data_IF_517842508325
#
_entry.id   IF_517842508325
#
_cell.length_a   1.000
_cell.length_b   1.000
_cell.length_c   1.000
_cell.angle_alpha   90.00
_cell.angle_beta   90.00
_cell.angle_gamma   90.00
#
_symmetry.space_group_name_H-M   'P 1'
#
loop_
_entity.id
_entity.type
_entity.pdbx_description
1 polymer ?
#
# COMPACT_ATOMS: atom_id res chain seq x y z
N UNK A 1 20.68 79.72 -2.85
CA UNK A 1 19.88 79.53 -4.15
C UNK A 1 20.72 77.96 -5.35
N UNK A 2 19.78 77.86 -5.85
CA UNK A 2 19.76 76.89 -6.96
C UNK A 2 21.56 75.84 -7.40
N UNK A 3 21.28 74.94 -7.79
CA UNK A 3 20.63 74.38 -8.92
C UNK A 3 20.64 73.02 -9.19
N UNK A 4 20.41 71.77 -9.45
CA UNK A 4 20.18 70.11 -10.16
C UNK A 4 20.81 70.57 -11.74
N UNK A 5 20.54 70.00 -12.82
CA UNK A 5 20.53 68.22 -12.13
C UNK A 5 21.91 67.35 -12.71
N UNK A 6 21.41 66.00 -12.57
CA UNK A 6 22.08 64.85 -14.33
C UNK A 6 21.88 63.82 -14.31
N UNK A 7 21.31 63.22 -14.98
CA UNK A 7 20.58 61.63 -14.86
C UNK A 7 21.80 60.39 -15.18
N UNK A 8 21.86 59.41 -14.36
CA UNK A 8 21.92 57.85 -15.59
C UNK A 8 21.95 56.83 -14.99
N UNK A 9 21.01 55.64 -15.89
CA UNK A 9 20.11 54.85 -15.49
C UNK A 9 21.38 53.43 -15.26
N UNK A 10 20.80 52.89 -14.06
CA UNK A 10 21.75 51.65 -14.04
C UNK A 10 20.69 50.44 -13.46
N UNK A 11 20.70 49.45 -14.35
CA UNK A 11 20.35 48.20 -14.47
C UNK A 11 19.99 47.22 -13.75
N UNK A 12 18.67 46.75 -12.58
CA UNK A 12 18.61 45.63 -12.20
C UNK A 12 19.42 44.33 -12.83
N UNK A 13 19.88 43.65 -12.03
CA UNK A 13 19.59 42.29 -11.63
C UNK A 13 18.78 41.36 -10.21
N UNK A 14 17.61 41.15 -10.96
CA UNK A 14 16.62 40.22 -9.69
C UNK A 14 17.77 39.09 -9.38
N UNK A 15 17.54 39.25 -7.84
CA UNK A 15 18.51 38.08 -7.14
C UNK A 15 17.09 37.04 -6.94
N UNK A 16 17.88 35.77 -7.73
CA UNK A 16 16.96 34.52 -7.83
C UNK A 16 16.62 33.46 -6.58
N UNK A 17 15.92 35.06 -5.65
CA UNK A 17 15.36 34.02 -4.62
C UNK A 17 13.76 34.39 -4.65
N UNK A 18 12.89 33.28 -5.54
CA UNK A 18 11.57 33.64 -5.69
C UNK A 18 11.07 32.58 -6.97
N UNK A 19 11.11 30.87 -6.29
CA UNK A 19 10.58 29.87 -7.19
C UNK A 19 10.49 28.76 -6.28
N UNK A 20 10.15 28.64 -5.75
CA UNK A 20 9.57 27.41 -4.59
C UNK A 20 8.78 28.00 -3.18
N UNK A 21 7.91 28.73 -3.43
CA UNK A 21 6.52 28.47 -2.79
C UNK A 21 5.54 28.77 -2.99
N UNK A 22 4.26 28.47 -2.64
CA UNK A 22 3.10 28.79 -3.14
C UNK A 22 2.81 27.87 -4.64
N UNK A 23 1.82 26.72 -4.38
CA UNK A 23 0.51 26.72 -4.02
C UNK A 23 -0.01 25.37 -3.03
N UNK A 24 -0.31 25.71 -2.15
CA UNK A 24 -1.67 26.01 -1.94
C UNK A 24 -2.56 25.33 -2.10
N UNK A 25 -3.34 24.33 -1.46
CA UNK A 25 -4.60 23.62 -1.43
C UNK A 25 -4.99 23.27 0.26
N UNK A 26 -6.09 23.85 0.32
CA UNK A 26 -6.76 23.76 1.17
C UNK A 26 -6.98 22.49 2.18
N UNK A 27 -6.78 22.05 3.21
CA UNK A 27 -7.70 21.58 4.44
C UNK A 27 -8.55 21.79 4.44
N UNK A 28 -9.64 21.27 3.66
CA UNK A 28 -10.74 20.69 3.96
C UNK A 28 -11.38 19.59 3.61
N UNK A 29 -12.10 18.61 4.34
CA UNK A 29 -12.83 17.56 3.78
C UNK A 29 -12.27 16.64 2.25
N UNK A 30 -11.75 15.09 3.38
CA UNK A 30 -11.93 13.81 2.96
C UNK A 30 -12.26 13.18 3.82
N UNK A 31 -13.56 12.59 4.22
CA UNK A 31 -13.94 11.91 5.48
C UNK A 31 -14.97 11.86 4.59
N UNK A 32 -15.30 10.57 4.22
CA UNK A 32 -16.28 9.81 3.45
C UNK A 32 -16.50 8.49 3.51
N UNK A 33 -16.58 8.18 4.49
CA UNK A 33 -17.39 7.20 4.92
C UNK A 33 -18.52 7.02 5.87
N UNK A 34 -19.61 8.19 5.66
CA UNK A 34 -21.02 8.03 6.31
C UNK A 34 -21.67 9.40 5.12
N UNK A 35 -23.37 9.02 5.30
CA UNK A 35 -24.27 9.78 5.06
C UNK A 35 -24.81 9.19 6.11
N UNK A 36 -25.31 8.90 6.70
CA UNK A 36 -25.90 7.71 8.04
C UNK A 36 -26.34 8.51 9.00
N UNK A 37 -26.12 9.88 9.28
CA UNK A 37 -27.23 11.08 10.16
C UNK A 37 -27.84 11.57 9.76
N UNK A 38 -29.14 11.31 9.39
CA UNK A 38 -30.44 12.75 9.18
C UNK A 38 -31.42 12.12 10.15
N UNK A 39 -31.96 12.39 10.91
CA UNK A 39 -33.15 11.82 11.41
C UNK A 39 -34.34 12.10 10.82
N UNK A 40 -35.36 11.40 10.78
CA UNK A 40 -37.14 11.49 10.17
C UNK A 40 -37.38 12.18 9.50
N UNK A 41 -38.57 12.14 8.44
CA UNK A 41 -40.13 12.66 8.74
C UNK A 41 -40.56 12.01 7.39
N UNK A 42 -41.37 11.33 7.31
CA UNK A 42 -42.97 10.85 6.22
C UNK A 42 -42.63 11.03 5.25
N UNK A 43 -43.28 9.36 4.78
CA UNK A 43 -44.46 9.45 3.45
C UNK A 43 -43.87 9.37 1.80
N UNK A 44 -44.71 8.58 1.60
CA UNK A 44 -45.22 8.29 0.04
C UNK A 44 -45.00 7.47 -1.32
N UNK A 45 -45.77 6.15 -1.12
CA UNK A 45 -45.91 5.66 -2.31
C UNK A 45 -45.03 5.41 -4.20
N UNK A 46 -44.93 4.25 -4.47
CA UNK A 46 -45.16 4.29 -5.48
C UNK A 46 -43.81 3.01 -6.24
N UNK A 47 -44.70 2.16 -6.64
CA UNK A 47 -43.79 1.31 -7.81
C UNK A 47 -44.84 1.08 -9.33
N UNK A 48 -44.24 1.39 -10.62
CA UNK A 48 -44.21 -0.08 -11.13
C UNK A 48 -42.71 -0.46 -11.47
N UNK A 49 -43.33 -1.28 -12.11
CA UNK A 49 -42.24 -2.60 -12.89
C UNK A 49 -42.39 -2.41 -14.57
N UNK A 50 -41.80 -2.91 -15.01
CA UNK A 50 -41.34 -3.29 -16.47
C UNK A 50 -40.64 -4.30 -17.09
N UNK A 51 -40.90 -5.54 -16.54
CA UNK A 51 -40.58 -6.60 -17.98
C UNK A 51 -39.70 -6.71 -18.74
N UNK A 52 -38.99 -7.93 -19.38
CA UNK A 52 -38.55 -8.79 -20.68
C UNK A 52 -36.95 -8.71 -20.52
N UNK A 53 -36.53 -9.98 -21.06
CA UNK A 53 -36.97 -11.10 -21.38
C UNK A 53 -36.04 -12.42 -21.66
N UNK A 54 -36.46 -13.32 -21.11
CA UNK A 54 -35.03 -14.49 -21.10
C UNK A 54 -35.18 -15.42 -22.70
N UNK A 55 -34.41 -15.50 -23.31
CA UNK A 55 -33.92 -16.77 -23.90
C UNK A 55 -33.01 -17.71 -24.03
N UNK A 56 -33.21 -18.54 -23.59
CA UNK A 56 -32.47 -20.31 -24.01
C UNK A 56 -31.67 -20.21 -24.76
N UNK A 57 -30.53 -21.03 -24.62
CA UNK A 57 -29.86 -22.09 -25.79
C UNK A 57 -29.65 -23.03 -24.87
N UNK A 58 -29.98 -24.38 -25.20
CA UNK A 58 -29.78 -25.43 -24.83
C UNK A 58 -28.40 -26.41 -24.88
N UNK A 59 -27.89 -27.05 -23.49
CA UNK A 59 -27.53 -28.85 -23.48
C UNK A 59 -26.80 -28.89 -24.63
N UNK A 60 -25.76 -29.45 -23.98
CA UNK A 60 -24.90 -30.67 -24.53
C UNK A 60 -24.13 -31.10 -23.35
N UNK A 61 -24.50 -32.94 -23.07
CA UNK A 61 -24.06 -33.68 -21.94
C UNK A 61 -22.82 -34.27 -22.23
N UNK A 62 -22.64 -35.06 -21.12
CA UNK A 62 -21.40 -35.99 -20.97
C UNK A 62 -20.10 -36.08 -21.11
N UNK A 63 -18.99 -35.92 -19.69
CA UNK A 63 -18.16 -37.33 -19.27
C UNK A 63 -17.67 -37.02 -17.97
N UNK A 64 -18.32 -38.20 -17.26
CA UNK A 64 -16.88 -38.34 -15.89
C UNK A 64 -15.49 -39.15 -16.27
N UNK A 65 -14.12 -38.65 -15.72
CA UNK A 65 -13.35 -39.33 -15.66
C UNK A 65 -12.76 -38.87 -14.23
N UNK A 66 -12.64 -39.29 -12.92
CA UNK A 66 -11.50 -39.14 -11.82
C UNK A 66 -10.41 -40.46 -11.98
N UNK A 67 -9.43 -39.81 -11.80
CA UNK A 67 -8.67 -40.68 -10.81
C UNK A 67 -7.90 -39.74 -9.56
N UNK A 68 -7.99 -40.87 -8.39
CA UNK A 68 -7.21 -39.88 -7.46
C UNK A 68 -5.48 -39.72 -7.88
N UNK A 69 -5.31 -39.20 -7.09
CA UNK A 69 -3.81 -39.16 -6.80
C UNK A 69 -3.06 -38.04 -6.06
N UNK A 70 -2.83 -37.81 -4.11
CA UNK A 70 -2.01 -37.58 -3.62
C UNK A 70 -0.77 -36.45 -4.72
N UNK A 71 -0.57 -35.28 -3.93
CA UNK A 71 0.35 -34.00 -4.03
C UNK A 71 0.08 -32.84 -3.15
N UNK A 72 0.65 -32.88 -1.78
CA UNK A 72 1.70 -32.04 -1.74
C UNK A 72 2.45 -31.48 -2.31
N UNK A 73 1.58 -30.05 -2.21
CA UNK A 73 2.14 -28.67 -2.97
C UNK A 73 3.08 -28.23 -2.52
N UNK A 74 4.17 -27.85 -3.34
CA UNK A 74 5.80 -27.41 -2.72
C UNK A 74 5.14 -25.96 -1.97
N UNK A 75 6.03 -25.95 -0.59
CA UNK A 75 6.41 -24.75 0.00
C UNK A 75 7.51 -23.99 -1.17
N UNK A 76 6.76 -22.35 -0.77
CA UNK A 76 7.62 -21.13 -1.53
C UNK A 76 8.88 -21.48 -1.30
N UNK A 77 9.77 -22.27 -2.18
CA UNK A 77 11.37 -21.53 -1.91
C UNK A 77 11.24 -20.28 -2.32
N UNK A 78 11.72 -19.34 -1.76
CA UNK A 78 12.24 -18.26 -1.90
C UNK A 78 12.16 -17.08 -2.74
N UNK A 79 11.85 -15.87 -2.77
CA UNK A 79 11.72 -14.86 -3.77
C UNK A 79 13.10 -14.53 -4.24
N UNK A 80 14.18 -15.15 -3.92
CA UNK A 80 15.33 -15.12 -4.60
C UNK A 80 15.94 -15.50 -5.49
N UNK A 81 15.00 -16.47 -6.42
CA UNK A 81 15.05 -17.12 -7.45
C UNK A 81 14.50 -16.47 -8.87
N UNK A 82 13.37 -15.61 -8.46
CA UNK A 82 13.08 -15.23 -9.76
C UNK A 82 13.57 -13.46 -10.74
N UNK A 83 14.71 -13.23 -9.84
CA UNK A 83 15.85 -12.51 -10.97
C UNK A 83 16.80 -12.99 -12.01
N UNK A 84 16.15 -14.26 -12.90
CA UNK A 84 17.05 -14.54 -14.14
C UNK A 84 15.96 -14.54 -15.81
N UNK A 85 15.48 -13.95 -15.48
CA UNK A 85 14.26 -14.36 -16.94
C UNK A 85 13.90 -12.75 -17.21
N UNK A 86 14.85 -12.01 -18.03
CA UNK A 86 14.39 -11.07 -18.66
C UNK A 86 13.87 -11.28 -20.16
N UNK A 87 12.57 -10.48 -20.43
CA UNK A 87 12.03 -10.40 -21.48
C UNK A 87 13.03 -10.02 -22.66
N UNK A 88 13.22 -10.13 -24.09
CA UNK A 88 13.78 -9.37 -25.08
C UNK A 88 13.91 -7.98 -25.20
N UNK A 89 14.64 -7.45 -24.90
CA UNK A 89 14.92 -5.32 -25.29
C UNK A 89 15.28 -5.19 -26.41
N UNK A 90 14.43 -4.53 -27.63
CA UNK A 90 15.76 -4.20 -28.78
C UNK A 90 16.75 -3.17 -27.74
N UNK A 91 17.58 -3.42 -28.62
CA UNK A 91 18.79 -2.87 -28.30
C UNK A 91 19.44 -1.42 -28.69
N UNK A 92 19.33 -1.07 -27.22
CA UNK A 92 20.24 0.51 -27.74
C UNK A 92 21.05 0.66 -25.93
N UNK A 93 22.32 1.14 -26.46
CA UNK A 93 23.67 0.06 -25.75
C UNK A 93 23.23 0.64 -24.08
N UNK A 94 23.51 0.14 -23.36
CA UNK A 94 23.74 0.25 -22.13
C UNK A 94 25.48 0.13 -21.72
N UNK A 95 25.84 0.61 -21.80
CA UNK A 95 27.47 1.02 -20.83
C UNK A 95 26.99 0.87 -19.74
N UNK A 96 27.10 -0.51 -18.69
CA UNK A 96 26.41 -0.54 -17.47
C UNK A 96 28.11 -0.17 -16.90
N UNK A 97 27.99 0.93 -16.02
CA UNK A 97 29.56 0.87 -15.07
C UNK A 97 29.28 1.01 -13.80
N UNK A 98 29.80 -0.49 -13.69
CA UNK A 98 29.72 -0.60 -12.07
C UNK A 98 30.53 0.56 -11.17
N UNK A 99 30.21 1.63 -11.27
CA UNK A 99 30.58 2.60 -10.71
C UNK A 99 29.94 3.28 -9.09
N UNK A 100 30.49 2.90 -8.39
CA UNK A 100 29.89 2.89 -7.19
C UNK A 100 28.98 4.43 -7.04
N UNK A 101 27.86 4.80 -6.26
CA UNK A 101 27.00 5.96 -6.88
C UNK A 101 28.22 7.27 -6.21
N UNK A 102 28.44 8.59 -6.72
CA UNK A 102 28.36 9.14 -6.72
C UNK A 102 28.15 10.45 -5.66
N UNK A 103 29.55 11.17 -4.43
CA UNK A 103 28.90 11.47 -3.52
C UNK A 103 27.82 12.46 -3.43
N UNK A 104 27.79 13.07 -4.53
CA UNK A 104 26.58 13.90 -4.79
C UNK A 104 24.77 13.26 -4.99
N UNK A 105 25.13 12.25 -5.07
CA UNK A 105 24.02 10.99 -5.86
C UNK A 105 23.74 10.58 -4.47
N UNK A 106 24.20 10.29 -3.61
CA UNK A 106 24.14 9.45 -2.34
C UNK A 106 23.39 10.64 -1.41
N UNK A 107 24.14 11.75 -1.63
CA UNK A 107 23.36 13.13 -0.75
C UNK A 107 21.79 13.10 -1.16
N UNK A 108 21.52 13.18 -2.75
CA UNK A 108 19.91 13.19 -3.18
C UNK A 108 19.24 11.73 -2.76
N UNK A 109 20.26 11.08 -2.66
CA UNK A 109 19.25 9.69 -1.99
C UNK A 109 19.02 9.86 -0.79
N UNK A 110 19.74 10.43 -0.08
CA UNK A 110 19.49 10.52 1.79
C UNK A 110 18.33 11.86 1.72
N UNK A 111 18.07 13.06 1.00
CA UNK A 111 16.89 13.87 0.77
C UNK A 111 16.13 13.40 0.56
N UNK A 112 15.72 12.53 -0.89
CA UNK A 112 14.56 11.58 -0.85
C UNK A 112 13.98 10.73 0.38
N UNK A 113 14.80 10.28 0.91
CA UNK A 113 14.81 9.29 1.94
C UNK A 113 14.44 10.36 3.63
N UNK A 114 14.89 11.74 3.35
CA UNK A 114 14.36 12.38 4.83
C UNK A 114 13.09 13.22 3.91
N UNK A 115 13.02 13.56 3.03
CA UNK A 115 12.06 14.46 2.74
C UNK A 115 10.55 13.97 2.56
N UNK A 116 10.75 12.76 1.59
CA UNK A 116 9.40 12.22 1.26
C UNK A 116 9.41 10.84 1.78
N UNK A 117 10.16 10.04 1.48
CA UNK A 117 9.83 8.66 1.78
C UNK A 117 9.55 7.72 3.76
N UNK A 118 10.99 8.49 4.62
CA UNK A 118 10.58 8.48 6.36
C UNK A 118 9.36 9.38 6.25
N UNK A 119 9.19 10.24 6.08
CA UNK A 119 8.07 10.91 6.36
C UNK A 119 6.71 10.12 6.63
N UNK A 120 6.96 9.66 4.91
CA UNK A 120 5.54 8.80 4.31
C UNK A 120 5.59 7.35 5.42
N UNK A 121 6.82 6.80 5.88
CA UNK A 121 6.42 5.39 6.35
C UNK A 121 6.73 5.77 7.85
N UNK A 122 6.69 6.72 8.45
CA UNK A 122 6.33 7.10 9.50
C UNK A 122 4.92 7.32 10.02
N UNK A 123 3.84 7.81 9.07
CA UNK A 123 2.41 7.82 9.16
C UNK A 123 2.33 6.63 8.72
N UNK A 124 2.71 5.85 7.17
CA UNK A 124 1.90 4.84 7.44
C UNK A 124 1.75 3.52 8.05
N UNK A 125 3.34 3.42 9.28
CA UNK A 125 3.89 2.27 9.84
C UNK A 125 3.39 2.56 11.36
N UNK A 126 2.61 4.10 11.55
CA UNK A 126 2.34 5.02 13.22
C UNK A 126 3.79 4.53 14.05
N UNK A 127 5.10 4.75 13.39
CA UNK A 127 6.19 4.65 13.84
C UNK A 127 7.14 5.51 13.82
N UNK A 128 7.96 6.29 14.83
CA UNK A 128 8.70 7.70 14.66
C UNK A 128 10.10 6.87 14.11
N UNK A 129 10.31 5.58 13.67
CA UNK A 129 11.53 4.90 13.65
C UNK A 129 12.25 5.57 12.27
N UNK A 130 11.26 5.53 11.58
CA UNK A 130 11.93 5.38 9.74
C UNK A 130 12.92 7.31 9.64
N UNK A 131 11.76 7.87 10.38
CA UNK A 131 13.13 9.47 10.41
C UNK A 131 14.42 9.47 11.24
N UNK A 132 14.91 8.57 12.08
CA UNK A 132 15.39 8.59 13.06
C UNK A 132 17.27 8.75 12.42
N UNK A 133 17.96 9.26 12.72
CA UNK A 133 19.19 9.44 12.06
C UNK A 133 19.50 8.19 12.36
N UNK A 134 19.78 7.63 12.76
CA UNK A 134 20.46 5.93 13.31
C UNK A 134 19.89 5.09 12.22
N UNK A 135 18.65 4.71 11.84
CA UNK A 135 17.71 4.31 10.47
C UNK A 135 18.33 5.07 9.46
N UNK A 136 18.49 6.14 8.78
CA UNK A 136 19.23 6.84 7.88
C UNK A 136 20.42 5.88 7.72
N UNK A 137 21.48 5.88 8.44
CA UNK A 137 22.68 5.67 8.41
C UNK A 137 22.75 4.15 8.57
N UNK A 138 21.48 3.40 9.05
CA UNK A 138 21.61 2.09 8.11
C UNK A 138 21.31 1.89 6.85
N UNK A 139 20.38 2.81 6.39
CA UNK A 139 20.02 2.48 5.19
C UNK A 139 20.72 3.37 4.02
N UNK A 140 22.10 4.29 4.44
CA UNK A 140 23.01 4.40 3.40
C UNK A 140 23.74 4.02 3.48
N UNK A 141 23.81 2.95 4.91
CA UNK A 141 25.16 1.85 4.84
C UNK A 141 24.83 0.77 4.06
N UNK A 142 23.84 0.15 3.70
CA UNK A 142 22.67 -0.68 2.76
C UNK A 142 23.16 -0.41 1.83
N UNK A 143 24.61 -1.04 0.70
CA UNK A 143 24.86 -0.48 -0.57
C UNK A 143 23.69 -0.88 -1.41
N UNK A 144 22.81 -1.89 -1.13
CA UNK A 144 22.06 -3.10 -2.33
C UNK A 144 20.82 -1.72 -2.25
N UNK A 145 20.32 -1.26 -1.22
CA UNK A 145 18.92 -0.01 -1.05
C UNK A 145 19.50 1.26 -1.80
N UNK A 146 20.70 1.85 -1.21
CA UNK A 146 21.57 2.73 -1.81
C UNK A 146 21.88 2.70 -3.88
N UNK A 147 21.83 2.14 -4.27
CA UNK A 147 22.26 1.59 -5.76
C UNK A 147 20.83 1.66 -6.25
N UNK A 148 19.87 0.79 -5.60
CA UNK A 148 18.52 0.54 -5.99
C UNK A 148 17.72 1.91 -6.44
N UNK A 149 18.06 3.11 -5.25
CA UNK A 149 17.43 4.30 -5.00
C UNK A 149 18.39 5.41 -6.22
N UNK A 150 19.66 5.22 -6.19
CA UNK A 150 20.36 5.90 -7.13
C UNK A 150 20.22 6.17 -8.48
N UNK A 151 19.83 4.65 -8.82
CA UNK A 151 19.53 4.14 -10.38
C UNK A 151 17.87 4.59 -10.27
N UNK A 152 16.77 4.44 -9.74
CA UNK A 152 15.92 5.24 -9.69
C UNK A 152 15.66 6.53 -9.66
N UNK A 153 16.64 7.75 -8.90
CA UNK A 153 16.69 8.59 -9.26
C UNK A 153 17.78 9.12 -10.49
N UNK A 154 18.11 8.59 -11.01
CA UNK A 154 19.20 8.45 -12.01
C UNK A 154 17.73 8.21 -13.44
N UNK A 155 16.84 7.18 -13.54
CA UNK A 155 16.03 7.32 -14.07
C UNK A 155 15.10 8.05 -14.11
N UNK A 156 14.25 9.02 -12.77
CA UNK A 156 14.00 9.75 -13.18
C UNK A 156 14.41 11.15 -13.58
N UNK A 157 15.82 11.98 -13.67
CA UNK A 157 16.49 12.63 -14.23
C UNK A 157 16.79 12.21 -15.28
N UNK A 158 17.10 11.26 -15.93
CA UNK A 158 17.08 11.09 -17.85
C UNK A 158 15.94 11.07 -18.26
N UNK A 159 14.21 11.32 -17.57
CA UNK A 159 13.46 11.81 -18.52
C UNK A 159 13.14 13.09 -18.89
N UNK A 160 13.43 13.42 -19.92
CA UNK A 160 14.00 15.33 -20.55
C UNK A 160 12.12 15.95 -20.41
N UNK A 161 12.91 17.51 -19.92
CA UNK A 161 11.39 18.02 -19.98
C UNK A 161 10.59 18.24 -21.30
N UNK A 162 11.08 17.83 -22.24
CA UNK A 162 10.16 17.87 -23.31
C UNK A 162 9.73 16.51 -24.07
N UNK A 163 10.16 15.11 -22.61
CA UNK A 163 9.38 14.15 -23.05
C UNK A 163 7.77 13.92 -22.99
N UNK A 164 7.00 12.77 -23.94
CA UNK A 164 5.58 12.73 -23.55
C UNK A 164 5.59 12.15 -22.03
N UNK A 165 3.91 12.73 -21.37
CA UNK A 165 3.79 12.01 -20.14
C UNK A 165 4.19 10.90 -20.03
N UNK A 166 3.96 9.94 -20.96
CA UNK A 166 3.80 8.20 -21.30
C UNK A 166 5.17 7.89 -19.96
N UNK A 167 6.28 8.69 -20.67
CA UNK A 167 7.78 8.85 -20.09
C UNK A 167 8.51 8.60 -18.64
N UNK A 168 6.98 9.03 -17.73
CA UNK A 168 6.97 8.73 -16.15
C UNK A 168 6.36 7.48 -16.21
N UNK A 169 6.08 6.94 -17.38
CA UNK A 169 5.16 5.50 -16.61
C UNK A 169 6.01 4.60 -16.21
N UNK A 170 7.46 4.13 -16.50
CA UNK A 170 8.30 3.36 -16.14
C UNK A 170 9.08 3.99 -15.21
N UNK A 171 9.75 4.88 -14.84
CA UNK A 171 10.02 5.53 -13.11
C UNK A 171 8.78 5.02 -12.11
N UNK A 172 7.47 5.36 -12.25
CA UNK A 172 6.29 5.69 -11.22
C UNK A 172 6.12 4.09 -11.03
N UNK A 173 6.21 2.83 -12.53
CA UNK A 173 6.21 1.50 -12.47
C UNK A 173 7.16 1.05 -11.05
N UNK A 174 8.65 1.51 -11.10
CA UNK A 174 9.59 1.19 -10.31
C UNK A 174 9.58 1.79 -9.00
N UNK A 175 9.14 2.78 -8.36
CA UNK A 175 8.92 3.52 -7.32
C UNK A 175 8.19 2.45 -5.86
N UNK A 176 7.10 1.48 -6.32
CA UNK A 176 6.62 0.76 -4.52
C UNK A 176 7.96 0.13 -4.28
N UNK A 177 8.96 -0.96 -5.89
CA UNK A 177 9.74 -1.21 -5.03
C UNK A 177 11.11 -0.58 -4.38
N UNK A 178 11.10 0.81 -4.82
CA UNK A 178 12.13 1.35 -4.17
C UNK A 178 11.59 1.69 -2.51
N UNK A 179 10.17 1.88 -2.36
CA UNK A 179 9.61 2.44 -0.98
C UNK A 179 9.61 0.94 -0.35
N UNK A 180 9.29 0.02 -1.16
CA UNK A 180 9.36 -1.91 -0.37
C UNK A 180 11.09 -1.87 -0.05
N UNK A 181 11.98 -1.54 -0.71
CA UNK A 181 12.70 -1.70 -0.32
C UNK A 181 13.85 -0.91 0.56
N UNK A 182 13.80 0.34 0.80
CA UNK A 182 13.55 1.18 1.57
C UNK A 182 13.05 0.78 3.01
N UNK A 183 12.22 0.62 3.29
CA UNK A 183 11.33 0.04 4.20
C UNK A 183 12.36 -1.60 4.70
N UNK A 184 12.72 -2.40 4.26
CA UNK A 184 12.99 -3.76 4.09
C UNK A 184 14.68 -3.15 5.00
N UNK A 185 15.11 -2.52 4.34
CA UNK A 185 16.53 -2.45 4.51
C UNK A 185 16.51 -1.59 6.28
N UNK A 186 15.16 -0.36 6.67
CA UNK A 186 15.29 -0.46 7.93
C UNK A 186 15.67 -1.36 8.92
N UNK A 187 15.69 -3.07 8.55
CA UNK A 187 15.72 -3.78 9.10
C UNK A 187 16.45 -5.08 9.07
N UNK A 188 17.47 -5.19 10.02
CA UNK A 188 18.57 -6.21 9.27
C UNK A 188 18.63 -7.81 9.64
N UNK A 189 17.04 -8.23 10.21
CA UNK A 189 17.11 -9.45 10.67
C UNK A 189 15.37 -9.72 11.14
N UNK A 190 14.69 -10.13 9.75
CA UNK A 190 13.21 -10.73 9.87
C UNK A 190 12.77 -11.77 11.63
N UNK A 191 14.09 -12.55 11.23
CA UNK A 191 13.77 -13.48 12.31
C UNK A 191 13.85 -13.52 13.77
N UNK A 192 14.48 -12.18 13.90
CA UNK A 192 14.90 -12.04 15.68
C UNK A 192 13.45 -11.09 15.88
N UNK A 193 12.12 -12.14 15.65
CA UNK A 193 10.81 -11.11 16.41
C UNK A 193 11.28 -11.28 17.82
N UNK A 194 11.30 -9.89 18.53
CA UNK A 194 11.28 -9.73 19.74
C UNK A 194 9.97 -9.34 20.01
N UNK A 195 9.38 -10.01 20.88
CA UNK A 195 8.07 -10.20 21.66
C UNK A 195 7.94 -8.63 22.77
N UNK A 196 6.98 -8.26 22.44
CA UNK A 196 6.40 -6.54 23.49
C UNK A 196 6.75 -7.54 25.02
N UNK A 197 7.41 -6.86 25.98
CA UNK A 197 7.86 -7.50 27.43
C UNK A 197 6.71 -6.46 28.27
N UNK A 198 5.97 -6.71 28.90
CA UNK A 198 5.51 -6.11 29.98
C UNK A 198 3.74 -5.56 29.66
N UNK A 199 2.88 -5.21 30.13
CA UNK A 199 1.84 -4.56 29.67
C UNK A 199 1.88 -2.82 29.20
N UNK A 200 2.92 -2.09 29.56
CA UNK A 200 3.22 -0.82 28.89
C UNK A 200 3.48 -0.35 27.23
N UNK A 201 3.03 0.26 26.83
CA UNK A 201 3.35 0.61 25.25
C UNK A 201 4.95 0.93 25.39
N UNK A 202 5.68 0.38 24.25
CA UNK A 202 6.90 0.74 24.09
C UNK A 202 6.89 2.37 23.55
N UNK A 203 8.08 2.80 23.34
CA UNK A 203 8.06 3.96 23.01
C UNK A 203 7.80 4.56 21.59
N UNK A 204 7.14 5.09 20.65
CA UNK A 204 6.49 4.99 19.46
C UNK A 204 7.49 5.27 18.22
N UNK A 205 8.85 5.28 18.87
CA UNK A 205 9.95 5.00 17.59
C UNK A 205 11.23 3.99 18.21
N UNK A 206 10.50 2.65 18.72
CA UNK A 206 10.78 1.66 19.34
C UNK A 206 10.85 0.67 17.84
N UNK A 207 12.36 0.28 17.50
CA UNK A 207 12.73 -0.42 16.39
C UNK A 207 11.39 -1.62 16.26
N UNK A 208 11.68 -2.75 17.06
CA UNK A 208 11.34 -3.96 17.30
C UNK A 208 9.36 -3.45 16.95
N UNK A 209 8.69 -2.57 17.46
CA UNK A 209 7.61 -2.43 17.26
C UNK A 209 7.24 -2.21 15.86
N UNK A 210 8.09 -1.08 15.52
CA UNK A 210 8.11 -1.37 14.19
C UNK A 210 8.36 -2.44 12.81
N UNK A 211 9.38 -2.83 13.69
CA UNK A 211 9.48 -4.50 12.87
C UNK A 211 8.56 -5.13 12.59
N UNK A 212 7.76 -5.33 13.62
CA UNK A 212 6.28 -6.65 13.79
C UNK A 212 5.52 -6.12 13.26
N UNK A 213 5.18 -4.49 13.10
CA UNK A 213 4.43 -3.73 11.84
C UNK A 213 4.71 -3.95 10.73
N UNK A 214 5.95 -4.28 10.40
CA UNK A 214 6.20 -4.48 9.00
C UNK A 214 6.21 -5.63 8.52
N UNK A 215 6.15 -7.12 9.37
CA UNK A 215 6.03 -8.36 10.00
C UNK A 215 4.67 -8.85 9.19
N UNK A 216 3.44 -7.69 10.12
CA UNK A 216 2.51 -8.12 9.69
C UNK A 216 2.17 -7.67 7.48
N UNK A 217 2.43 -6.42 7.52
CA UNK A 217 2.42 -5.79 6.21
C UNK A 217 3.24 -6.79 5.11
N UNK A 218 4.35 -7.51 5.71
CA UNK A 218 4.68 -8.37 4.52
C UNK A 218 3.72 -9.26 4.58
N UNK A 219 3.66 -10.08 5.41
CA UNK A 219 2.55 -11.31 5.78
C UNK A 219 1.44 -10.96 4.65
N UNK A 220 0.89 -9.76 5.16
CA UNK A 220 -0.59 -9.20 4.57
C UNK A 220 -0.45 -9.08 2.68
N UNK A 221 0.98 -8.99 2.47
CA UNK A 221 0.97 -8.58 0.86
C UNK A 221 1.51 -9.94 -0.09
N UNK A 222 2.11 -11.00 1.02
CA UNK A 222 2.62 -11.65 0.21
C UNK A 222 2.07 -13.19 0.04
N UNK A 223 0.73 -12.77 0.80
CA UNK A 223 -0.45 -13.88 1.24
C UNK A 223 0.06 -15.10 2.36
N UNK A 224 0.85 -14.89 3.63
CA UNK A 224 1.57 -15.33 4.09
C UNK A 224 0.25 -15.49 5.26
N UNK A 225 0.25 -16.53 5.88
CA UNK A 225 -0.25 -17.08 7.43
C UNK A 225 0.35 -16.96 8.84
N UNK A 226 0.38 -15.77 9.42
CA UNK A 226 1.23 -15.89 10.63
C UNK A 226 0.94 -17.27 11.54
N UNK A 227 2.10 -17.68 12.05
CA UNK A 227 2.40 -18.39 13.15
C UNK A 227 2.03 -18.67 14.49
N UNK A 228 2.01 -16.96 14.69
CA UNK A 228 1.13 -16.05 15.87
C UNK A 228 1.02 -14.43 16.18
N UNK A 229 0.82 -14.00 16.47
CA UNK A 229 0.37 -12.13 15.79
C UNK A 229 1.71 -11.78 16.88
N UNK A 230 3.24 -11.10 16.17
CA UNK A 230 4.11 -10.45 16.19
C UNK A 230 3.92 -9.80 17.66
N UNK A 231 2.97 -9.11 17.66
CA UNK A 231 1.91 -7.76 18.85
C UNK A 231 1.59 -8.61 19.96
N UNK A 232 1.69 -9.79 20.25
CA UNK A 232 1.27 -10.01 21.11
C UNK A 232 2.11 -9.93 22.62
N UNK A 233 1.95 -9.93 24.12
CA UNK A 233 0.64 -9.91 23.94
C UNK A 233 -0.14 -8.61 23.87
N UNK A 234 -1.18 -8.47 23.61
CA UNK A 234 -2.21 -7.19 23.76
C UNK A 234 -1.48 -5.99 24.99
N UNK A 235 -1.33 -4.86 24.64
CA UNK A 235 -0.96 -3.71 25.66
C UNK A 235 -2.05 -3.00 26.56
N UNK A 236 -2.19 -2.74 27.63
CA UNK A 236 -2.85 -2.17 28.13
C UNK A 236 -2.76 -0.46 28.92
N UNK A 237 -1.53 -0.50 28.83
CA UNK A 237 -1.23 0.57 29.68
C UNK A 237 -0.43 2.03 28.97
N UNK A 238 -0.64 2.73 28.40
CA UNK A 238 0.05 4.32 27.62
C UNK A 238 -1.27 4.86 27.55
N UNK A 239 -0.76 5.89 26.72
CA UNK A 239 -1.48 7.24 26.37
C UNK A 239 -2.24 6.52 25.30
N UNK A 240 -4.04 7.15 25.59
CA UNK A 240 -4.92 6.76 24.83
C UNK A 240 -4.85 6.69 22.90
N UNK A 241 -4.42 7.30 22.26
CA UNK A 241 -4.32 7.39 21.00
C UNK A 241 -3.21 6.84 20.41
N UNK A 242 -1.88 6.34 21.48
CA UNK A 242 -1.26 4.67 20.90
C UNK A 242 -1.88 3.82 20.98
N UNK A 243 -2.67 3.79 22.49
CA UNK A 243 -3.04 2.25 22.83
C UNK A 243 -4.01 2.26 21.34
N UNK A 244 -4.66 2.89 20.84
CA UNK A 244 -5.92 2.67 19.43
C UNK A 244 -4.64 2.32 18.34
N UNK A 245 -3.76 3.02 18.08
CA UNK A 245 -2.85 2.64 17.60
C UNK A 245 -2.14 0.76 17.10
N UNK A 246 -2.12 0.62 18.32
CA UNK A 246 -1.82 -0.63 18.51
C UNK A 246 -2.56 -1.82 18.46
N UNK A 247 -3.87 -1.34 19.28
CA UNK A 247 -4.99 -2.11 19.12
C UNK A 247 -5.23 -2.42 17.51
N UNK A 248 -5.24 -1.75 16.72
CA UNK A 248 -5.63 -1.78 14.81
C UNK A 248 -4.56 -2.70 14.66
N UNK A 249 -2.76 -2.47 15.20
CA UNK A 249 -1.90 -3.60 14.56
C UNK A 249 -2.25 -4.75 14.86
N UNK A 250 -2.50 -4.69 16.32
CA UNK A 250 -2.78 -6.17 17.05
C UNK A 250 -3.85 -6.81 16.02
N UNK A 251 -5.24 -6.02 15.89
CA UNK A 251 -6.13 -6.76 15.51
C UNK A 251 -5.82 -7.40 13.90
N UNK A 252 -4.95 -6.59 13.41
CA UNK A 252 -4.36 -6.87 11.83
C UNK A 252 -3.38 -8.14 11.93
N UNK A 253 -2.78 -7.76 12.92
CA UNK A 253 -1.79 -9.47 13.36
C UNK A 253 -2.73 -10.39 13.21
N UNK A 254 -3.74 -10.73 14.76
CA UNK A 254 -4.50 -11.34 14.68
C UNK A 254 -5.52 -11.85 13.75
N UNK A 255 -5.80 -11.37 12.89
CA UNK A 255 -6.42 -11.74 11.72
C UNK A 255 -5.67 -12.34 10.45
N UNK A 256 -4.12 -12.26 10.62
CA UNK A 256 -2.84 -13.37 9.44
C UNK A 256 -3.03 -14.42 10.47
N UNK A 257 -3.66 -14.43 11.31
CA UNK A 257 -2.98 -15.48 11.75
C UNK A 257 -4.22 -16.65 11.49
N UNK A 258 -5.43 -17.09 10.92
CA UNK A 258 -6.59 -17.03 10.74
C UNK A 258 -6.19 -18.06 9.48
N UNK A 259 -6.49 -19.47 9.54
CA UNK A 259 -5.98 -20.16 8.36
C UNK A 259 -7.60 -20.47 7.50
N UNK A 260 -7.35 -20.17 6.22
CA UNK A 260 -8.68 -20.76 5.70
C UNK A 260 -8.84 -22.16 5.44
N UNK A 261 -9.09 -23.19 6.20
CA UNK A 261 -9.07 -24.68 6.13
C UNK A 261 -10.54 -24.58 5.68
N UNK A 262 -10.95 -25.24 4.60
CA UNK A 262 -12.28 -25.48 4.11
C UNK A 262 -13.11 -26.03 5.53
N UNK A 263 -12.62 -26.72 6.08
CA UNK A 263 -14.05 -28.01 6.88
C UNK A 263 -13.89 -26.79 8.26
N UNK A 264 -13.53 -25.85 8.52
CA UNK A 264 -13.56 -25.18 9.87
C UNK A 264 -14.02 -23.92 9.64
N UNK A 265 -14.77 -23.18 11.00
CA UNK A 265 -15.74 -22.05 10.88
C UNK A 265 -14.90 -20.66 10.99
N UNK A 266 -14.31 -20.97 10.62
CA UNK A 266 -12.99 -19.55 10.23
C UNK A 266 -13.82 -18.09 9.45
N UNK A 267 -15.01 -18.16 8.62
CA UNK A 267 -15.29 -17.20 8.48
C UNK A 267 -15.81 -16.40 9.64
N UNK A 268 -16.61 -16.99 10.81
CA UNK A 268 -17.28 -16.15 11.98
C UNK A 268 -15.72 -15.25 12.71
N UNK A 269 -14.85 -15.99 13.09
CA UNK A 269 -14.22 -15.70 13.48
C UNK A 269 -13.21 -14.04 12.67
N UNK A 270 -13.03 -14.47 11.48
CA UNK A 270 -12.69 -13.59 10.38
C UNK A 270 -13.06 -12.23 10.74
N UNK A 271 -14.40 -12.34 10.24
CA UNK A 271 -15.66 -11.27 10.65
C UNK A 271 -15.74 -10.53 11.81
N UNK A 272 -15.32 -11.10 12.65
CA UNK A 272 -15.58 -10.56 14.20
C UNK A 272 -14.70 -9.54 14.33
N UNK A 273 -12.89 -10.29 14.03
CA UNK A 273 -11.84 -9.26 13.52
C UNK A 273 -11.44 -8.18 12.91
N UNK A 274 -12.18 -8.04 11.48
CA UNK A 274 -12.70 -7.16 11.09
C UNK A 274 -13.57 -6.51 11.32
N UNK A 275 -14.74 -6.57 12.02
CA UNK A 275 -15.55 -5.53 12.84
C UNK A 275 -14.96 -5.30 13.90
N UNK A 276 -13.72 -5.72 14.69
CA UNK A 276 -12.92 -5.17 15.74
C UNK A 276 -12.24 -4.09 14.95
N UNK A 277 -11.63 -4.11 14.01
CA UNK A 277 -10.76 -3.69 13.29
C UNK A 277 -11.16 -2.04 12.54
N UNK A 278 -12.67 -2.39 12.40
CA UNK A 278 -13.52 -1.44 11.86
C UNK A 278 -13.74 -0.26 12.87
N UNK A 279 -13.67 -0.95 14.09
CA UNK A 279 -14.24 0.31 15.45
C UNK A 279 -12.66 1.20 15.71
N UNK A 280 -11.48 0.78 15.59
CA UNK A 280 -10.48 1.55 15.11
C UNK A 280 -9.64 2.17 14.30
N UNK A 281 -10.21 2.28 13.14
CA UNK A 281 -9.88 3.05 11.77
C UNK A 281 -9.67 4.80 12.45
N UNK A 282 -10.28 5.11 13.71
CA UNK A 282 -9.89 6.05 13.53
C UNK A 282 -9.79 7.44 12.97
N UNK A 283 -10.77 6.87 11.43
CA UNK A 283 -10.11 8.26 10.05
C UNK A 283 -9.11 8.30 9.39
N UNK A 284 -8.00 7.36 9.99
CA UNK A 284 -6.65 7.49 9.51
C UNK A 284 -6.27 6.58 8.19
N UNK A 285 -5.88 7.68 7.44
CA UNK A 285 -5.88 6.84 6.01
C UNK A 285 -5.02 5.59 6.16
N UNK A 286 -3.79 5.61 6.49
CA UNK A 286 -3.37 4.47 6.46
C UNK A 286 -3.94 2.96 7.48
N UNK A 287 -4.76 3.57 7.90
CA UNK A 287 -5.33 2.13 8.32
C UNK A 287 -7.00 2.07 8.09
N UNK A 288 -7.19 2.87 7.01
CA UNK A 288 -8.36 2.55 5.82
C UNK A 288 -7.56 1.64 4.87
N UNK A 289 -6.44 1.74 4.73
CA UNK A 289 -5.61 0.99 3.25
C UNK A 289 -5.49 -0.51 3.69
N UNK A 290 -5.12 -0.65 5.33
CA UNK A 290 -4.37 -1.97 5.59
C UNK A 290 -6.01 -2.44 5.81
N UNK A 291 -6.95 -2.01 6.88
CA UNK A 291 -8.73 -2.28 6.57
C UNK A 291 -8.83 -3.43 4.92
N UNK A 292 -8.76 -2.46 3.94
CA UNK A 292 -9.66 -2.69 3.03
C UNK A 292 -8.25 -3.91 2.22
N UNK A 293 -7.15 -3.72 2.47
CA UNK A 293 -6.34 -4.77 2.12
C UNK A 293 -6.47 -6.60 3.13
N UNK A 294 -7.21 -6.16 3.74
CA UNK A 294 -7.19 -7.73 4.90
C UNK A 294 -9.28 -7.78 4.37
N UNK A 295 -9.66 -6.84 4.10
CA UNK A 295 -11.01 -7.17 3.44
C UNK A 295 -10.80 -7.88 2.36
N UNK A 296 -9.72 -7.49 1.28
CA UNK A 296 -9.76 -8.08 -0.06
C UNK A 296 -8.92 -9.23 -0.05
N UNK A 297 -8.09 -9.80 0.75
CA UNK A 297 -8.02 -10.89 1.58
C UNK A 297 -8.60 -11.82 1.94
N UNK A 298 -9.75 -10.92 2.65
CA UNK A 298 -10.35 -12.13 3.43
C UNK A 298 -11.39 -12.82 1.92
N UNK A 299 -11.93 -12.00 1.40
CA UNK A 299 -13.05 -12.33 0.42
C UNK A 299 -12.42 -12.36 -1.25
N UNK A 300 -11.95 -12.25 -1.54
CA UNK A 300 -10.91 -12.58 -2.98
C UNK A 300 -10.98 -13.92 -3.43
N UNK A 301 -10.84 -14.83 -2.38
CA UNK A 301 -10.99 -16.01 -2.79
C UNK A 301 -11.95 -16.75 -2.97
N UNK A 302 -13.10 -16.32 -2.53
CA UNK A 302 -14.79 -16.68 -2.98
C UNK A 302 -15.45 -16.34 -3.94
N UNK A 303 -14.73 -15.29 -4.52
CA UNK A 303 -15.54 -14.63 -5.56
C UNK A 303 -14.56 -14.53 -6.70
N UNK A 304 -15.33 -14.90 -8.06
CA UNK A 304 -14.69 -15.24 -9.65
C UNK A 304 -13.97 -13.93 -10.13
N UNK A 305 -13.25 -13.83 -10.90
CA UNK A 305 -12.38 -12.28 -10.63
C UNK A 305 -12.86 -11.35 -11.56
N UNK A 306 -14.26 -11.37 -12.58
CA UNK A 306 -15.26 -10.96 -13.16
C UNK A 306 -16.68 -10.67 -11.94
N UNK A 307 -16.45 -10.87 -10.73
CA UNK A 307 -17.26 -10.82 -10.09
C UNK A 307 -18.04 -9.53 -9.80
N UNK A 308 -17.52 -8.46 -10.51
CA UNK A 308 -18.06 -7.08 -10.52
C UNK A 308 -19.04 -6.94 -11.31
N UNK A 309 -18.92 -7.33 -12.66
CA UNK A 309 -20.02 -7.36 -13.89
C UNK A 309 -21.18 -7.77 -13.22
N UNK A 310 -21.60 -7.94 -12.30
CA UNK A 310 -23.06 -8.68 -11.81
C UNK A 310 -23.39 -8.02 -10.59
N UNK A 311 -22.18 -6.94 -10.31
CA UNK A 311 -22.99 -6.48 -9.19
C UNK A 311 -24.59 -5.56 -8.93
N UNK A 312 -25.55 -5.87 -8.04
CA UNK A 312 -26.20 -4.48 -8.09
C UNK A 312 -25.47 -2.90 -7.98
N UNK A 313 -26.64 -2.26 -8.72
CA UNK A 313 -26.79 -0.80 -8.98
C UNK A 313 -26.26 -0.42 -6.99
N UNK A 314 -27.09 -0.90 -5.92
CA UNK A 314 -26.66 -0.10 -4.74
C UNK A 314 -26.14 -1.58 -3.99
N UNK A 315 -25.08 -1.48 -3.19
CA UNK A 315 -24.33 -2.21 -2.34
C UNK A 315 -24.61 -2.06 -1.18
N UNK A 316 -25.03 -3.30 -0.73
CA UNK A 316 -25.15 -3.53 0.78
C UNK A 316 -24.01 -3.84 1.81
N UNK A 317 -23.97 -3.22 2.46
CA UNK A 317 -22.51 -3.47 3.70
C UNK A 317 -22.35 -4.60 4.31
N UNK A 318 -23.40 -5.23 4.13
CA UNK A 318 -23.66 -6.66 4.95
C UNK A 318 -22.77 -7.61 4.36
N UNK A 319 -23.03 -7.53 2.95
CA UNK A 319 -22.68 -8.56 1.85
C UNK A 319 -20.92 -8.48 2.00
N UNK A 320 -20.42 -10.04 1.82
CA UNK A 320 -18.83 -9.93 1.61
C UNK A 320 -18.59 -9.12 0.33
N UNK A 321 -19.51 -9.82 -1.24
CA UNK A 321 -19.30 -8.72 -2.30
C UNK A 321 -19.52 -7.34 -2.31
N UNK A 322 -20.12 -6.79 -1.90
CA UNK A 322 -20.24 -5.69 -1.77
C UNK A 322 -18.97 -4.85 -0.91
N UNK A 323 -18.34 -5.73 0.05
CA UNK A 323 -17.32 -4.70 1.25
C UNK A 323 -16.24 -5.32 0.35
N UNK A 324 -16.10 -6.41 -0.68
CA UNK A 324 -14.67 -7.11 -1.25
C UNK A 324 -14.70 -5.40 -2.82
N UNK A 325 -16.17 -5.64 -3.24
CA UNK A 325 -15.90 -4.45 -4.39
C UNK A 325 -15.69 -2.75 -3.78
N UNK A 326 -15.98 -2.59 -2.53
CA UNK A 326 -15.77 -1.72 -2.56
C UNK A 326 -14.13 -1.13 -2.04
N UNK A 327 -13.64 -2.35 -1.08
CA UNK A 327 -12.07 -2.35 -0.78
C UNK A 327 -11.47 -2.38 -1.99
N UNK A 328 -11.67 -2.87 -3.44
CA UNK A 328 -10.95 -3.27 -4.84
C UNK A 328 -10.96 -1.65 -5.04
N UNK A 329 -12.04 -1.05 -5.24
CA UNK A 329 -12.28 0.41 -5.52
C UNK A 329 -11.04 1.16 -5.01
N UNK A 330 -11.65 1.15 -3.55
CA UNK A 330 -10.95 1.83 -2.57
C UNK A 330 -9.24 2.20 -2.78
N UNK A 331 -9.09 0.97 -3.11
CA UNK A 331 -6.83 0.63 -3.17
C UNK A 331 -7.12 1.29 -4.47
N UNK A 332 -7.74 0.36 -5.66
CA UNK A 332 -7.09 1.13 -7.00
C UNK A 332 -7.40 2.49 -6.98
N UNK A 333 -8.35 3.31 -6.65
CA UNK A 333 -7.91 4.89 -6.53
C UNK A 333 -6.82 5.25 -5.86
N UNK A 334 -6.72 4.81 -4.59
CA UNK A 334 -5.46 5.18 -3.83
C UNK A 334 -3.54 5.03 -4.85
N UNK A 335 -4.17 4.07 -5.44
CA UNK A 335 -2.97 3.52 -6.03
C UNK A 335 -2.63 4.31 -7.35
N UNK A 336 -3.73 5.37 -7.77
CA UNK A 336 -3.46 6.52 -8.78
C UNK A 336 -2.29 7.42 -8.64
N UNK A 337 -2.25 7.80 -9.30
CA UNK A 337 -0.94 9.36 -8.90
C UNK A 337 -1.73 10.71 -8.46
N UNK A 338 -3.00 10.89 -9.05
CA UNK A 338 -4.10 11.64 -8.62
C UNK A 338 -4.60 11.49 -7.29
N UNK A 339 -4.45 10.52 -6.59
CA UNK A 339 -5.34 10.36 -5.36
C UNK A 339 -5.49 10.97 -4.39
N UNK A 340 -4.34 11.52 -4.35
CA UNK A 340 -4.68 12.97 -3.35
C UNK A 340 -3.77 12.20 -1.44
N UNK A 341 -3.51 10.95 -1.97
CA UNK A 341 -2.82 10.88 -0.90
C UNK A 341 -1.04 10.51 -0.86
N UNK A 342 -0.45 10.30 0.32
CA UNK A 342 0.95 9.85 0.50
C UNK A 342 1.67 9.16 -0.50
N UNK A 343 2.68 9.80 -1.45
CA UNK A 343 3.83 8.67 -2.17
C UNK A 343 3.95 7.10 -1.38
N UNK A 344 3.47 6.88 -0.08
CA UNK A 344 3.72 5.55 0.45
C UNK A 344 2.96 4.54 0.72
N UNK A 345 1.96 6.04 0.75
CA UNK A 345 0.48 4.77 0.33
C UNK A 345 0.05 4.75 -0.68
N UNK A 346 0.13 5.43 -1.76
CA UNK A 346 -0.01 5.01 -2.94
C UNK A 346 1.04 3.53 -3.50
N UNK A 347 2.07 3.94 -3.17
CA UNK A 347 3.15 2.46 -3.37
C UNK A 347 2.20 1.57 -2.63
N UNK A 348 1.93 1.40 -1.74
CA UNK A 348 1.40 -0.08 -1.31
C UNK A 348 -0.13 -0.74 -1.51
N UNK A 349 -0.53 0.65 -2.12
CA UNK A 349 -1.78 0.58 -2.77
C UNK A 349 -1.57 -0.22 -3.89
N UNK A 350 -0.88 0.43 -4.71
CA UNK A 350 -0.26 -0.36 -5.96
C UNK A 350 0.49 -1.81 -6.18
N UNK A 351 1.40 -2.13 -4.72
CA UNK A 351 1.12 -3.60 -4.22
C UNK A 351 0.26 -4.39 -4.35
N UNK A 352 -0.94 -3.72 -3.46
CA UNK A 352 -1.65 -4.74 -3.06
C UNK A 352 -2.52 -4.89 -3.95
N UNK A 353 -3.03 -4.06 -5.12
CA UNK A 353 -3.34 -3.97 -6.54
C UNK A 353 -2.77 -5.37 -7.16
N UNK A 354 -1.50 -5.30 -7.12
CA UNK A 354 -0.68 -6.41 -7.44
C UNK A 354 -0.79 -7.67 -7.03
N UNK A 355 -1.05 -7.87 -5.83
CA UNK A 355 -1.52 -8.94 -4.90
C UNK A 355 -2.45 -9.56 -5.03
N UNK A 356 -3.68 -8.51 -4.97
CA UNK A 356 -5.08 -9.27 -4.87
C UNK A 356 -6.50 -9.15 -5.98
N UNK A 357 -5.39 -8.23 -6.92
CA UNK A 357 -6.38 -7.86 -7.75
C UNK A 357 -5.68 -8.75 -9.34
N UNK A 358 -4.37 -8.22 -9.85
CA UNK A 358 -3.61 -8.84 -10.53
C UNK A 358 -3.69 -10.70 -10.90
N UNK A 359 -3.07 -11.37 -9.60
CA UNK A 359 -2.83 -12.04 -9.46
C UNK A 359 -3.98 -13.01 -9.69
N UNK A 360 -5.32 -12.45 -8.54
CA UNK A 360 -6.62 -13.54 -9.07
C UNK A 360 -6.79 -13.39 -10.32
N UNK A 361 -6.64 -12.79 -10.91
CA UNK A 361 -6.93 -12.77 -12.79
C UNK A 361 -6.15 -13.99 -13.35
N UNK A 362 -4.78 -14.11 -12.84
CA UNK A 362 -4.18 -15.25 -13.50
C UNK A 362 -3.92 -17.00 -13.26
N UNK A 363 -4.53 -16.58 -11.59
CA UNK A 363 -4.70 -18.24 -11.27
C UNK A 363 -5.66 -19.30 -11.72
N UNK A 364 -6.15 -18.85 -12.76
CA UNK A 364 -7.10 -19.64 -13.41
C UNK A 364 -6.91 -20.11 -15.15
N UNK A 365 -6.32 -19.42 -15.94
CA UNK A 365 -5.53 -19.64 -16.98
C UNK A 365 -4.90 -20.64 -17.19
N UNK A 366 -4.53 -21.33 -16.11
CA UNK A 366 -3.93 -22.99 -16.60
C UNK A 366 -5.56 -24.49 -16.08
N UNK A 367 -6.43 -24.25 -17.01
CA UNK A 367 -7.20 -25.79 -17.17
C UNK A 367 -6.89 -25.89 -18.43
#
# INVERSE_FOLDING_TARGET
MSATPGNTMSSNPMTKEGMLRAEGFDLASTSALDPGLVMTTTSGSGVPAMHSMATNLDQRTMNSVTPHLRGGGPALASMHHAVSQSPPQPQQQQQQTNASPSAALLNDVRGLLVEIYGPGLERFFESGWFTREQTLDILMADRSTADVLAAFLNTISSVGANEPPLALDYPAALEPLVVWKATLACFSDPSKQQKNAGRSLPPSDDMVEAQNRLTILDAMISGDVLSQNPLQPMLSEGDFHRLREFEFWFYLGEFLTIRSDPSDPTPTEREEILAKMRTVLDGRENRDVLYAMAVMRAYTPEFPADFESTLPAHLDESMPRSKLAVARKFIQDEAKVTGGTTNVVRCFSEMATRAFITRAGSRRTTI
#
